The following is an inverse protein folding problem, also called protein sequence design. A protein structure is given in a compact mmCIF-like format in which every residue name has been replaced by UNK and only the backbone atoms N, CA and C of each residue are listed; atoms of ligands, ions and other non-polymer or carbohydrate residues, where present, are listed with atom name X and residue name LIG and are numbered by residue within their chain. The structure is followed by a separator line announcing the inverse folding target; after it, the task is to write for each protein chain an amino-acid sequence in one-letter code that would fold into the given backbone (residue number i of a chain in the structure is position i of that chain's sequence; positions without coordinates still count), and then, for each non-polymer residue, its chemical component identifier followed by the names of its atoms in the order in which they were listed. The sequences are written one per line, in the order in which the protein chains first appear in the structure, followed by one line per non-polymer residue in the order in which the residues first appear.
data_IF_045608503239
#
_entry.id   IF_045608503239
#
_cell.length_a   1.000
_cell.length_b   1.000
_cell.length_c   1.000
_cell.angle_alpha   90.00
_cell.angle_beta   90.00
_cell.angle_gamma   90.00
#
_symmetry.space_group_name_H-M   'P 1'
#
loop_
_entity.id
_entity.type
_entity.pdbx_description
1 polymer ?
#
# COMPACT_ATOMS: atom_id res chain seq x y z
N UNK A 1 20.31 5.07 -17.65
CA UNK A 1 19.45 5.26 -16.51
C UNK A 1 18.74 3.73 -15.82
N UNK A 2 19.48 2.55 -17.02
CA UNK A 2 19.08 1.38 -15.93
C UNK A 2 19.80 1.10 -15.03
N UNK A 3 21.09 1.29 -14.78
CA UNK A 3 21.15 0.82 -13.52
C UNK A 3 20.92 1.69 -11.98
N UNK A 4 20.36 2.75 -11.94
CA UNK A 4 19.74 3.11 -10.63
C UNK A 4 18.66 2.32 -10.49
N UNK A 5 17.95 2.23 -11.39
CA UNK A 5 16.45 1.35 -11.11
C UNK A 5 16.78 0.17 -10.37
N UNK A 6 17.97 -0.70 -11.29
CA UNK A 6 18.41 -2.13 -11.14
C UNK A 6 18.90 -1.93 -9.34
N UNK A 7 19.67 -1.18 -9.05
CA UNK A 7 20.44 -0.82 -7.57
C UNK A 7 19.30 -0.91 -6.69
N UNK A 8 17.95 0.29 -6.93
CA UNK A 8 16.63 0.36 -6.54
C UNK A 8 15.65 -0.98 -6.50
N UNK A 9 15.72 -1.65 -7.19
CA UNK A 9 14.79 -2.63 -6.70
C UNK A 9 15.91 -3.86 -6.15
N UNK A 10 17.08 -4.47 -6.61
CA UNK A 10 17.88 -5.11 -5.13
C UNK A 10 17.86 -4.28 -3.92
N UNK A 11 17.91 -2.86 -4.08
CA UNK A 11 17.94 -2.90 -2.46
C UNK A 11 16.21 -2.70 -2.12
N UNK A 12 15.08 -2.22 -2.37
CA UNK A 12 14.41 -2.82 -1.80
C UNK A 12 13.52 -4.02 -1.58
N UNK A 13 14.36 -5.11 -2.46
CA UNK A 13 14.38 -6.58 -2.45
C UNK A 13 14.80 -7.13 -1.38
N UNK A 14 15.86 -6.44 -0.93
CA UNK A 14 16.71 -6.40 0.56
C UNK A 14 15.86 -6.49 1.76
N UNK A 15 14.94 -5.48 1.81
CA UNK A 15 14.15 -5.10 2.26
C UNK A 15 14.50 -3.42 3.46
N UNK A 16 15.05 -2.64 2.37
CA UNK A 16 15.50 -1.25 3.02
C UNK A 16 14.38 -0.73 2.41
N UNK A 17 13.96 0.35 3.22
CA UNK A 17 13.02 1.05 3.54
C UNK A 17 13.62 2.58 3.30
N UNK A 18 12.72 3.36 2.60
CA UNK A 18 13.65 4.93 2.11
C UNK A 18 13.23 5.69 4.00
N UNK A 19 14.27 6.20 4.06
CA UNK A 19 14.67 6.47 5.10
C UNK A 19 14.01 7.82 5.26
N UNK A 20 13.31 8.13 6.56
CA UNK A 20 12.52 9.36 6.45
C UNK A 20 13.03 10.36 8.09
N UNK A 21 14.28 9.85 8.58
CA UNK A 21 14.82 10.55 9.48
C UNK A 21 15.61 11.78 8.93
N UNK A 22 15.89 12.71 9.78
CA UNK A 22 16.90 13.38 10.03
C UNK A 22 18.50 13.21 10.18
N UNK A 23 18.85 13.77 8.99
CA UNK A 23 20.76 13.44 9.09
C UNK A 23 21.30 14.80 9.31
N UNK A 24 21.83 14.82 10.14
CA UNK A 24 22.79 15.98 10.52
C UNK A 24 24.07 16.42 9.31
N UNK A 25 23.36 17.91 9.04
CA UNK A 25 24.99 18.43 8.00
C UNK A 25 26.01 17.70 7.99
N UNK A 26 27.03 17.38 9.17
CA UNK A 26 28.49 16.77 9.13
C UNK A 26 28.52 15.38 8.74
N UNK A 27 27.34 14.81 8.93
CA UNK A 27 27.43 13.78 8.33
C UNK A 27 27.77 13.10 6.91
N UNK A 28 27.28 14.00 6.09
CA UNK A 28 27.24 15.08 4.65
C UNK A 28 29.30 14.87 4.67
N UNK A 29 29.60 15.90 5.42
CA UNK A 29 31.06 16.58 5.64
C UNK A 29 31.85 15.13 5.59
N UNK A 30 31.34 14.47 6.99
CA UNK A 30 32.41 13.05 6.93
C UNK A 30 32.23 11.93 5.81
N UNK A 31 31.34 12.17 5.19
CA UNK A 31 30.91 11.39 3.72
C UNK A 31 31.78 12.38 2.44
N UNK A 32 32.19 13.52 2.73
CA UNK A 32 32.68 13.85 1.55
C UNK A 32 31.58 14.10 0.16
N UNK A 33 30.65 14.17 0.76
CA UNK A 33 29.04 14.55 -0.24
C UNK A 33 29.22 15.69 -1.02
N UNK A 34 29.50 16.00 -1.99
CA UNK A 34 29.29 17.17 -2.58
C UNK A 34 27.97 17.73 -2.78
N UNK A 35 26.78 16.86 -3.36
CA UNK A 35 25.35 17.33 -2.87
C UNK A 35 24.75 17.00 -2.50
N UNK A 36 23.99 17.09 -1.01
CA UNK A 36 23.39 16.62 -0.38
C UNK A 36 22.01 16.98 -0.27
N UNK A 37 21.57 17.71 -1.19
CA UNK A 37 20.40 17.71 -1.55
C UNK A 37 19.79 16.79 -2.74
N UNK A 38 20.65 16.22 -3.17
CA UNK A 38 20.51 15.30 -4.04
C UNK A 38 20.96 13.72 -3.58
N UNK A 39 20.83 13.62 -1.83
CA UNK A 39 21.14 12.42 -1.45
C UNK A 39 19.30 11.64 -1.28
N UNK A 40 19.37 10.22 -1.25
CA UNK A 40 18.09 9.58 -1.29
C UNK A 40 18.68 8.17 -0.65
N UNK A 41 18.86 8.33 1.02
CA UNK A 41 18.66 7.49 1.48
C UNK A 41 17.89 6.15 1.97
N UNK A 42 18.16 5.00 2.12
CA UNK A 42 17.31 4.04 2.72
C UNK A 42 17.91 3.15 3.62
N UNK A 43 17.29 2.74 4.58
CA UNK A 43 17.33 2.00 5.79
C UNK A 43 16.96 0.60 5.89
N UNK A 44 17.63 0.12 6.65
CA UNK A 44 17.20 -1.24 7.28
C UNK A 44 18.12 -1.53 8.50
N UNK A 45 17.38 -1.82 9.69
CA UNK A 45 17.54 -1.35 10.75
C UNK A 45 19.05 -0.49 11.19
N UNK A 46 19.98 -0.43 11.54
CA UNK A 46 21.48 0.23 11.56
C UNK A 46 22.22 0.34 10.35
N UNK A 47 21.81 -0.44 9.27
CA UNK A 47 22.38 -0.38 7.40
C UNK A 47 21.75 0.89 6.71
N UNK A 48 22.65 1.99 6.20
CA UNK A 48 21.94 3.23 5.64
C UNK A 48 22.56 2.84 4.45
N UNK A 49 22.09 3.38 2.73
CA UNK A 49 22.30 2.79 1.68
C UNK A 49 21.78 4.43 0.53
N UNK A 50 22.79 5.11 0.35
CA UNK A 50 22.50 6.31 -0.51
C UNK A 50 22.99 6.05 -2.07
N UNK A 51 21.42 6.37 -2.39
CA UNK A 51 21.15 6.21 -3.96
C UNK A 51 20.92 7.54 -4.87
N UNK A 52 21.63 8.51 -4.21
CA UNK A 52 21.22 10.16 -5.07
C UNK A 52 22.73 10.27 -5.77
N UNK A 53 23.41 9.43 -5.61
CA UNK A 53 24.55 9.90 -7.12
C UNK A 53 25.09 8.69 -7.03
N UNK A 54 26.46 8.10 -8.33
CA UNK A 54 26.76 7.04 -8.65
C UNK A 54 27.93 6.04 -7.54
N UNK A 55 27.91 7.23 -6.42
CA UNK A 55 29.03 6.74 -5.35
C UNK A 55 28.23 5.29 -4.39
N UNK A 56 26.77 5.61 -4.78
CA UNK A 56 26.42 4.57 -3.90
C UNK A 56 26.53 4.25 -2.09
N UNK A 57 26.65 5.22 -1.68
CA UNK A 57 27.45 5.61 -0.22
C UNK A 57 26.76 4.34 0.69
N UNK A 58 27.35 3.14 1.41
CA UNK A 58 26.72 2.47 2.56
C UNK A 58 27.27 2.84 3.95
N UNK A 59 26.49 2.95 4.66
CA UNK A 59 27.26 3.09 5.99
C UNK A 59 26.31 2.31 7.35
N UNK A 60 27.16 1.93 8.23
CA UNK A 60 26.60 0.92 9.00
C UNK A 60 26.54 1.76 10.63
N UNK A 61 25.22 2.15 11.19
CA UNK A 61 25.34 2.54 12.80
C UNK A 61 25.88 3.99 12.56
N UNK A 62 25.77 4.89 11.39
CA UNK A 62 26.79 6.22 11.07
C UNK A 62 25.99 7.48 12.24
N UNK A 63 27.11 8.11 13.14
CA UNK A 63 26.76 8.83 13.60
C UNK A 63 25.86 10.04 12.73
N UNK A 64 25.00 11.19 13.71
CA UNK A 64 24.30 12.00 13.18
C UNK A 64 23.59 11.62 12.15
N UNK A 65 22.47 10.22 12.33
CA UNK A 65 21.77 9.98 11.50
C UNK A 65 20.40 9.60 12.78
N UNK A 66 19.39 10.23 12.65
CA UNK A 66 17.98 10.40 13.84
C UNK A 66 17.81 8.75 13.86
N UNK A 67 17.64 7.92 14.69
CA UNK A 67 17.10 6.90 15.07
C UNK A 67 15.31 7.27 15.00
N UNK A 68 15.21 6.52 13.85
CA UNK A 68 13.50 6.54 13.40
C UNK A 68 13.03 5.49 14.17
N UNK A 69 12.63 5.93 15.59
CA UNK A 69 11.82 4.64 16.04
C UNK A 69 10.61 3.91 15.47
N UNK A 70 10.56 2.72 15.08
CA UNK A 70 9.80 1.97 14.48
C UNK A 70 8.13 2.08 15.13
N UNK A 71 8.20 3.67 14.97
CA UNK A 71 6.51 3.56 15.28
C UNK A 71 5.73 2.66 14.31
N UNK A 72 5.10 1.82 14.64
CA UNK A 72 3.53 0.89 14.15
C UNK A 72 2.82 2.16 14.35
N UNK A 73 3.17 3.39 13.46
CA UNK A 73 1.61 4.12 12.92
C UNK A 73 0.72 2.98 12.18
N UNK A 74 -0.04 2.44 13.34
CA UNK A 74 -1.13 1.81 12.65
C UNK A 74 -1.20 3.12 11.50
N UNK A 75 -1.21 2.76 10.50
CA UNK A 75 -1.48 2.78 9.04
C UNK A 75 -2.65 3.75 8.98
N UNK A 76 -3.49 4.52 9.40
CA UNK A 76 -4.10 5.92 9.16
C UNK A 76 -4.20 6.20 8.20
N UNK A 77 -3.75 5.62 7.12
CA UNK A 77 -4.15 6.03 5.60
C UNK A 77 -5.15 4.64 5.50
N UNK A 78 -5.99 4.33 5.50
CA UNK A 78 -7.29 4.26 4.80
C UNK A 78 -7.17 5.23 3.14
N UNK A 79 -6.06 4.97 2.91
CA UNK A 79 -6.18 4.46 1.15
C UNK A 79 -7.30 3.95 1.01
N UNK A 80 -8.31 4.93 0.30
CA UNK A 80 -9.36 4.16 -0.95
C UNK A 80 -8.99 3.60 -1.71
N UNK A 81 -7.49 3.01 -1.77
CA UNK A 81 -6.81 1.73 -2.08
C UNK A 81 -6.32 0.81 -1.49
N UNK A 82 -6.05 0.95 -0.07
CA UNK A 82 -5.58 0.20 1.13
C UNK A 82 -6.27 -1.49 0.87
N UNK A 83 -7.55 -1.28 0.93
CA UNK A 83 -8.34 -2.80 1.01
C UNK A 83 -8.91 -3.23 -0.18
N UNK A 84 -8.35 -2.53 -1.28
CA UNK A 84 -8.68 -3.11 -2.89
C UNK A 84 -8.30 -4.27 -2.92
N UNK A 85 -8.78 -5.59 -3.31
CA UNK A 85 -8.20 -6.79 -3.09
C UNK A 85 -7.58 -6.50 -4.91
N UNK A 86 -6.06 -7.04 -4.68
CA UNK A 86 -5.40 -7.25 -5.68
C UNK A 86 -5.62 -8.16 -6.46
N UNK A 87 -7.19 -8.51 -6.77
CA UNK A 87 -7.82 -9.06 -7.60
C UNK A 87 -9.19 -8.44 -8.30
N UNK A 88 -8.98 -8.88 -9.75
CA UNK A 88 -10.18 -8.22 -10.44
C UNK A 88 -12.28 -8.39 -9.80
N UNK A 89 -12.63 -7.52 -9.82
CA UNK A 89 -13.83 -7.41 -9.60
C UNK A 89 -14.33 -9.09 -10.26
N UNK A 90 -14.22 -9.72 -11.58
CA UNK A 90 -14.63 -10.98 -12.29
C UNK A 90 -14.21 -11.98 -11.49
N UNK A 91 -12.75 -11.99 -11.22
CA UNK A 91 -11.97 -12.92 -10.56
C UNK A 91 -12.62 -12.98 -8.76
N UNK A 92 -12.61 -12.14 -7.59
CA UNK A 92 -13.64 -12.35 -7.33
C UNK A 92 -15.00 -12.61 -6.77
N UNK A 93 -15.96 -12.42 -7.78
CA UNK A 93 -16.73 -13.24 -8.15
C UNK A 93 -17.03 -14.52 -8.69
N UNK A 94 -16.25 -14.69 -9.16
CA UNK A 94 -15.89 -16.47 -9.76
C UNK A 94 -15.09 -17.59 -8.38
N UNK A 95 -14.21 -16.54 -7.35
CA UNK A 95 -13.67 -17.23 -6.40
C UNK A 95 -14.74 -17.54 -5.18
N UNK A 96 -15.67 -16.07 -4.87
CA UNK A 96 -16.49 -16.46 -3.78
C UNK A 96 -17.86 -16.62 -3.60
N UNK A 97 -18.63 -17.16 -3.04
CA UNK A 97 -19.83 -17.47 -3.27
C UNK A 97 -20.95 -16.02 -2.39
N UNK A 98 -20.04 -15.62 -1.46
CA UNK A 98 -20.55 -14.74 -0.23
C UNK A 98 -19.54 -13.62 -0.20
N UNK A 99 -19.72 -12.52 -0.95
CA UNK A 99 -19.00 -10.86 -0.89
C UNK A 99 -19.08 -10.57 0.98
N UNK A 100 -17.81 -9.73 0.96
CA UNK A 100 -18.04 -8.81 2.37
C UNK A 100 -18.74 -7.31 1.52
N UNK A 101 -19.19 -6.53 2.66
CA UNK A 101 -19.77 -5.11 2.42
C UNK A 101 -19.30 -4.40 1.19
N UNK A 102 -17.55 -4.42 1.56
CA UNK A 102 -16.21 -3.63 1.18
C UNK A 102 -16.49 -4.31 -0.10
N UNK A 103 -16.28 -5.70 0.10
CA UNK A 103 -15.49 -6.01 -1.49
C UNK A 103 -17.23 -6.38 -2.62
N UNK A 104 -18.32 -6.02 -2.10
CA UNK A 104 -19.77 -5.53 -2.91
C UNK A 104 -19.36 -4.49 -3.13
N UNK A 105 -19.02 -3.32 -2.78
CA UNK A 105 -19.22 -2.02 -2.85
C UNK A 105 -17.82 -1.70 -3.53
N UNK A 106 -16.50 -2.72 -3.95
CA UNK A 106 -15.91 -2.73 -5.15
C UNK A 106 -16.02 -2.80 -6.45
N UNK A 107 -17.09 -4.22 -6.40
CA UNK A 107 -17.52 -4.90 -7.77
C UNK A 107 -18.35 -4.00 -8.12
N UNK A 108 -19.28 -3.36 -7.17
CA UNK A 108 -20.86 -2.65 -7.85
C UNK A 108 -20.17 -0.99 -7.96
N UNK A 109 -18.69 -0.57 -7.76
CA UNK A 109 -18.08 0.79 -7.86
C UNK A 109 -19.12 1.94 -7.05
N UNK A 110 -19.57 1.54 -5.76
CA UNK A 110 -20.75 2.04 -4.70
C UNK A 110 -19.84 2.38 -3.60
N UNK A 111 -20.79 3.03 -2.35
CA UNK A 111 -20.33 3.68 -1.37
C UNK A 111 -21.01 2.06 -0.65
N UNK A 112 -20.42 1.70 0.76
CA UNK A 112 -20.62 0.31 1.34
C UNK A 112 -22.33 1.14 2.14
N UNK A 113 -22.31 1.96 2.40
CA UNK A 113 -23.47 2.78 2.71
C UNK A 113 -25.05 2.51 1.70
N UNK A 114 -24.81 2.94 0.70
CA UNK A 114 -25.62 2.44 -0.58
C UNK A 114 -25.42 0.68 -0.72
N UNK A 115 -24.92 0.27 -0.58
CA UNK A 115 -24.74 -1.71 -0.32
C UNK A 115 -25.86 -2.21 0.57
N UNK A 116 -25.74 -0.97 1.76
CA UNK A 116 -26.53 -1.67 2.90
C UNK A 116 -28.41 -1.02 2.59
N UNK A 117 -28.42 0.21 1.36
CA UNK A 117 -29.70 0.35 1.31
C UNK A 117 -30.04 -0.62 0.66
N UNK A 118 -29.19 -0.84 -0.69
CA UNK A 118 -29.72 -2.34 -1.44
C UNK A 118 -29.95 -3.33 -0.84
N UNK A 119 -30.06 -3.59 -0.01
CA UNK A 119 -30.01 -5.13 1.13
C UNK A 119 -31.28 -4.92 1.57
N UNK A 120 -31.30 -3.20 2.21
CA UNK A 120 -32.31 -3.11 3.10
C UNK A 120 -34.22 -3.07 1.95
N UNK A 121 -33.97 -2.76 1.00
CA UNK A 121 -34.55 -2.31 -0.25
C UNK A 121 -34.67 -3.60 -0.75
N UNK A 122 -33.58 -4.86 -0.52
CA UNK A 122 -34.01 -5.69 -0.60
C UNK A 122 -33.41 -5.88 -2.79
N UNK A 123 -32.97 -5.19 -2.93
CA UNK A 123 -32.34 -5.42 -4.64
C UNK A 123 -31.16 -6.16 -4.33
N UNK A 124 -30.22 -6.41 -3.46
CA UNK A 124 -28.98 -7.42 -3.12
C UNK A 124 -29.97 -8.49 -2.24
N UNK A 125 -29.69 -9.76 -2.24
CA UNK A 125 -29.86 -10.61 -0.89
C UNK A 125 -28.89 -10.83 -0.49
N UNK A 126 -28.90 -10.59 0.85
CA UNK A 126 -28.16 -10.80 2.28
C UNK A 126 -28.12 -11.97 2.39
N UNK A 127 -26.94 -13.17 3.10
CA UNK A 127 -27.46 -14.22 4.12
C UNK A 127 -28.00 -13.68 5.21
N UNK A 128 -28.56 -14.80 5.71
CA UNK A 128 -29.29 -13.73 7.30
C UNK A 128 -28.48 -13.92 8.71
N UNK A 129 -27.64 -14.53 8.34
CA UNK A 129 -26.23 -14.69 9.56
C UNK A 129 -25.19 -13.46 9.60
N UNK A 130 -25.16 -12.79 10.80
CA UNK A 130 -24.21 -11.75 10.74
C UNK A 130 -22.71 -12.44 10.79
N UNK A 131 -21.78 -11.66 10.56
CA UNK A 131 -22.28 -10.15 9.89
C UNK A 131 -22.34 -10.33 8.38
N UNK A 132 -22.49 -9.12 7.91
CA UNK A 132 -23.41 -9.01 6.87
C UNK A 132 -22.84 -9.26 5.74
N UNK A 133 -23.60 -10.38 4.90
CA UNK A 133 -22.98 -11.11 3.61
C UNK A 133 -23.61 -11.08 2.47
N UNK A 134 -23.43 -10.51 0.88
CA UNK A 134 -24.32 -10.27 0.23
C UNK A 134 -23.66 -11.55 -0.71
N UNK A 135 -24.73 -12.15 -1.43
CA UNK A 135 -24.77 -13.33 -2.46
C UNK A 135 -23.87 -12.64 -3.68
N UNK A 136 -23.16 -13.66 -4.23
CA UNK A 136 -22.26 -13.10 -5.39
C UNK A 136 -23.19 -13.03 -6.77
N UNK A 137 -24.32 -14.44 -6.60
CA UNK A 137 -25.12 -13.84 -7.50
C UNK A 137 -26.17 -13.09 -8.04
N UNK A 138 -26.25 -12.25 -6.79
CA UNK A 138 -27.19 -11.13 -6.68
C UNK A 138 -26.70 -9.98 -7.45
N UNK A 139 -25.63 -9.71 -6.59
CA UNK A 139 -24.23 -8.60 -7.23
C UNK A 139 -24.01 -9.17 -8.80
N UNK A 140 -24.01 -10.22 -9.36
CA UNK A 140 -24.18 -10.65 -11.06
C UNK A 140 -25.21 -10.23 -11.43
N UNK A 141 -26.49 -10.16 -11.43
CA UNK A 141 -27.77 -9.65 -11.64
C UNK A 141 -27.69 -8.38 -11.82
N UNK A 142 -27.50 -7.79 -10.78
CA UNK A 142 -27.19 -5.96 -10.53
C UNK A 142 -26.41 -5.40 -11.52
N UNK A 143 -25.45 -5.92 -11.66
CA UNK A 143 -24.35 -5.57 -12.99
C UNK A 143 -25.09 -5.92 -14.09
N UNK A 144 -25.88 -6.79 -14.51
CA UNK A 144 -26.43 -7.30 -15.84
C UNK A 144 -27.52 -5.89 -15.75
N UNK A 145 -28.54 -5.67 -15.01
CA UNK A 145 -29.18 -5.06 -14.91
C UNK A 145 -28.79 -3.23 -15.24
N UNK A 146 -27.69 -3.07 -14.72
CA UNK A 146 -26.92 -2.21 -15.08
C UNK A 146 -26.33 -1.57 -16.38
N UNK A 147 -26.11 -2.86 -17.03
CA UNK A 147 -25.27 -2.74 -18.62
C UNK A 147 -26.43 -2.93 -19.51
N UNK A 148 -27.69 -2.11 -18.82
CA UNK A 148 -28.76 -2.10 -20.50
C UNK A 148 -29.46 -0.55 -19.87
#
# INVERSE_FOLDING_TARGET
MSQIIDMLLKVLGAGYQPYQGHIEPDAYTRLTCQNPERSRWFARELQFICLGCSRACAVVNPSGFQLVLPVSARKRAKSCFANLPLVSADQLLRTKLLLRVDEAAFVLNISEREIRNYVDEGKLTAHPDAPLRVTADSVRQCLRGRAA
#
